data_IF_491349001601
#
_entry.id   IF_491349001601
#
_cell.length_a   1.000
_cell.length_b   1.000
_cell.length_c   1.000
_cell.angle_alpha   90.00
_cell.angle_beta   90.00
_cell.angle_gamma   90.00
#
_symmetry.space_group_name_H-M   'P 1'
#
loop_
_entity.id
_entity.type
_entity.pdbx_description
1 polymer ?
#
# COMPACT_ATOMS: atom_id res chain seq x y z
N UNK A 1 20.99 -8.05 -2.70
CA UNK A 1 20.47 -9.17 -2.56
C UNK A 1 19.30 -8.82 -2.74
N UNK A 2 18.50 -9.16 -4.08
CA UNK A 2 17.46 -8.65 -4.40
C UNK A 2 15.93 -9.86 -3.67
N UNK A 3 14.95 -8.98 -3.48
CA UNK A 3 13.87 -9.51 -3.40
C UNK A 3 13.68 -10.87 -2.21
N UNK A 4 14.58 -10.99 -1.19
CA UNK A 4 13.73 -11.87 -0.05
C UNK A 4 12.53 -11.97 0.53
N UNK A 5 11.41 -12.68 0.84
CA UNK A 5 10.37 -12.24 1.59
C UNK A 5 10.81 -11.44 2.82
N UNK A 6 12.00 -11.93 3.67
CA UNK A 6 12.55 -11.05 4.57
C UNK A 6 12.24 -9.66 4.60
N UNK A 7 12.90 -9.01 3.48
CA UNK A 7 12.86 -7.42 3.02
C UNK A 7 11.84 -6.44 3.09
N UNK A 8 10.63 -7.39 2.33
CA UNK A 8 9.26 -6.72 1.83
C UNK A 8 8.98 -6.45 4.27
N UNK A 9 8.65 -7.98 4.60
CA UNK A 9 8.31 -7.57 6.20
C UNK A 9 9.26 -6.76 6.38
N UNK A 10 10.12 -6.82 6.76
CA UNK A 10 10.52 -5.93 7.60
C UNK A 10 10.96 -4.42 7.19
N UNK A 11 10.60 -4.09 6.58
CA UNK A 11 10.24 -2.98 5.51
C UNK A 11 8.74 -2.16 6.08
N UNK A 12 7.63 -3.14 5.77
CA UNK A 12 6.85 -3.21 6.47
C UNK A 12 6.36 -2.92 7.82
N UNK A 13 7.16 -3.76 8.52
CA UNK A 13 6.99 -3.52 10.38
C UNK A 13 7.34 -2.49 10.61
N UNK A 14 8.64 -1.90 10.13
CA UNK A 14 9.32 -0.76 10.47
C UNK A 14 8.33 0.39 10.38
N UNK A 15 8.11 0.37 9.07
CA UNK A 15 6.96 1.63 8.73
C UNK A 15 5.57 1.47 9.63
N UNK A 16 5.30 0.13 9.93
CA UNK A 16 4.29 -0.02 11.15
C UNK A 16 4.44 0.21 12.49
N UNK A 17 5.51 -0.04 12.83
CA UNK A 17 5.98 0.28 13.96
C UNK A 17 6.31 1.90 14.32
N UNK A 18 6.36 2.29 13.63
CA UNK A 18 6.65 4.12 13.91
C UNK A 18 5.30 4.81 13.24
N UNK A 19 4.74 4.34 13.07
CA UNK A 19 3.28 5.23 12.79
C UNK A 19 2.15 4.58 14.13
N UNK A 20 2.96 3.17 15.04
CA UNK A 20 2.34 2.43 16.17
C UNK A 20 1.09 1.75 15.74
N UNK A 21 0.77 1.16 14.40
CA UNK A 21 -0.21 0.60 13.22
C UNK A 21 0.48 -1.13 13.46
N UNK A 22 1.31 -1.48 13.91
CA UNK A 22 1.59 -3.10 13.90
C UNK A 22 0.72 -3.46 14.73
N UNK A 23 1.15 -3.30 15.96
CA UNK A 23 0.03 -4.10 16.70
C UNK A 23 -1.69 -4.59 16.38
N UNK A 24 -1.79 -5.38 16.05
CA UNK A 24 -3.30 -5.84 15.77
C UNK A 24 -3.41 -5.97 13.86
N UNK A 25 -2.04 -5.49 13.53
CA UNK A 25 -2.38 -4.87 11.89
C UNK A 25 -2.53 -6.77 11.44
N UNK A 26 -3.83 -6.81 10.19
CA UNK A 26 -3.87 -7.87 9.29
C UNK A 26 -3.26 -7.65 7.76
N UNK A 27 -2.37 -8.52 7.49
CA UNK A 27 -2.09 -8.86 6.01
C UNK A 27 -3.27 -9.02 5.25
N UNK A 28 -3.63 -8.51 3.97
CA UNK A 28 -4.96 -8.83 3.18
C UNK A 28 -4.37 -9.79 2.13
N UNK A 29 -2.74 -9.56 1.86
CA UNK A 29 -2.49 -10.18 0.87
C UNK A 29 -0.38 -10.62 1.34
N UNK A 30 -0.31 -11.85 2.04
CA UNK A 30 1.44 -11.69 2.31
C UNK A 30 1.93 -13.14 1.11
N UNK A 31 2.34 -12.42 0.26
CA UNK A 31 2.98 -13.30 -0.81
C UNK A 31 4.75 -12.87 -0.98
N UNK A 32 5.71 -13.72 -1.63
CA UNK A 32 6.67 -13.21 -1.55
C UNK A 32 7.14 -11.97 -2.33
N UNK A 33 6.18 -11.42 -3.34
CA UNK A 33 6.44 -10.06 -3.73
C UNK A 33 5.73 -9.35 -3.74
N UNK A 34 4.94 -9.51 -2.99
CA UNK A 34 3.63 -8.42 -2.66
C UNK A 34 3.61 -8.87 -1.33
N UNK A 35 2.92 -7.51 -0.30
CA UNK A 35 2.63 -7.64 0.95
C UNK A 35 1.52 -6.26 1.25
N UNK A 36 0.59 -6.77 0.90
CA UNK A 36 -0.90 -5.56 1.61
C UNK A 36 -1.20 -5.74 3.06
N UNK A 37 -1.00 -4.67 3.78
CA UNK A 37 -1.47 -4.84 5.57
C UNK A 37 -2.17 -3.55 6.07
N UNK A 38 -3.05 -3.55 6.70
CA UNK A 38 -4.08 -2.87 7.46
C UNK A 38 -3.77 -2.69 8.95
N UNK A 39 -3.77 -1.63 9.59
CA UNK A 39 -3.37 -1.13 10.71
C UNK A 39 -4.40 -0.48 10.99
N UNK A 40 -3.72 -0.05 12.86
CA UNK A 40 -4.81 0.95 13.33
C UNK A 40 -3.82 1.73 14.39
N UNK A 41 -3.31 2.71 14.49
CA UNK A 41 -3.07 3.42 15.18
C UNK A 41 -3.86 4.33 16.78
N UNK A 42 -3.75 3.89 17.81
CA UNK A 42 -4.57 4.67 18.64
C UNK A 42 -3.17 5.50 19.35
N UNK A 43 -2.30 6.07 18.78
CA UNK A 43 -1.42 7.31 19.45
C UNK A 43 -1.42 8.25 19.30
N UNK A 44 -1.06 9.53 19.79
CA UNK A 44 -1.66 10.57 19.63
C UNK A 44 -0.08 11.35 18.56
N UNK A 45 0.56 10.99 18.84
CA UNK A 45 2.19 11.61 17.89
C UNK A 45 2.05 11.55 16.37
N UNK A 46 0.81 11.46 15.85
CA UNK A 46 0.70 11.88 14.55
C UNK A 46 0.57 13.22 14.18
N UNK A 47 1.32 13.95 13.43
CA UNK A 47 0.97 15.38 13.36
C UNK A 47 -0.08 15.60 12.32
N UNK A 48 -1.22 15.30 12.22
CA UNK A 48 -2.77 15.59 12.07
C UNK A 48 -2.62 16.72 11.14
N UNK A 49 -1.80 17.96 11.32
CA UNK A 49 -2.63 18.94 10.38
C UNK A 49 -1.16 19.38 9.39
N UNK A 50 -0.73 18.08 9.22
CA UNK A 50 0.49 18.23 8.32
C UNK A 50 0.74 16.30 7.80
N UNK A 51 -0.18 15.62 8.09
CA UNK A 51 -0.37 14.47 7.69
C UNK A 51 0.50 13.59 6.14
N UNK A 52 0.39 14.49 5.57
CA UNK A 52 1.22 14.44 4.37
C UNK A 52 2.17 13.95 4.46
N UNK A 53 2.88 15.32 5.36
CA UNK A 53 4.75 15.60 5.13
C UNK A 53 4.85 14.20 6.15
N UNK A 54 3.92 14.45 7.17
CA UNK A 54 4.26 13.04 8.61
C UNK A 54 4.75 11.73 7.60
N UNK A 55 4.06 11.63 7.06
CA UNK A 55 3.71 10.01 5.90
C UNK A 55 5.25 9.85 5.39
N UNK A 56 5.38 11.33 4.49
CA UNK A 56 6.67 11.07 3.63
C UNK A 56 7.75 10.99 4.53
N UNK A 57 8.07 11.71 5.72
CA UNK A 57 8.78 11.37 6.72
C UNK A 57 9.16 10.19 7.10
N UNK A 58 8.28 9.48 7.13
CA UNK A 58 8.03 7.82 7.93
C UNK A 58 8.35 7.13 6.64
N UNK A 59 8.17 7.61 5.56
CA UNK A 59 8.96 6.80 4.32
C UNK A 59 10.62 6.51 3.83
N UNK A 60 10.82 8.00 3.98
CA UNK A 60 12.17 8.72 4.22
C UNK A 60 13.25 7.98 5.36
N UNK A 61 13.11 8.20 6.20
CA UNK A 61 13.23 7.48 7.63
C UNK A 61 14.10 5.79 7.22
N UNK A 62 12.59 5.44 6.92
CA UNK A 62 13.36 3.79 6.35
C UNK A 62 13.79 3.33 4.85
N UNK A 63 14.36 4.91 4.18
CA UNK A 63 15.05 4.91 2.96
C UNK A 63 14.60 4.43 1.76
N UNK A 64 13.27 5.01 1.72
CA UNK A 64 11.98 4.56 0.89
C UNK A 64 12.70 6.46 -0.03
N UNK A 65 12.91 6.59 -1.35
CA UNK A 65 12.64 7.77 -2.02
C UNK A 65 11.13 8.17 -2.01
N UNK A 66 10.77 8.93 -1.78
CA UNK A 66 9.20 9.72 -1.60
C UNK A 66 9.43 10.52 -3.42
N UNK A 67 7.91 9.88 -3.98
CA UNK A 67 7.99 10.65 -4.99
C UNK A 67 6.20 11.59 -5.02
N UNK A 68 6.20 12.80 -4.98
CA UNK A 68 5.31 13.52 -5.17
C UNK A 68 4.03 12.48 -6.41
N UNK A 69 2.66 12.28 -5.54
CA UNK A 69 2.06 11.41 -5.90
C UNK A 69 1.16 11.88 -7.24
N UNK A 70 0.78 13.05 -7.81
CA UNK A 70 0.86 13.54 -9.10
C UNK A 70 1.81 14.49 -10.18
N UNK A 71 2.95 13.85 -9.64
CA UNK A 71 3.49 14.05 -10.63
C UNK A 71 3.69 12.89 -11.90
N UNK A 72 4.88 13.08 -12.87
CA UNK A 72 4.54 11.79 -13.69
C UNK A 72 5.12 10.57 -13.17
N UNK A 73 6.62 10.86 -12.61
CA UNK A 73 7.09 10.09 -11.74
C UNK A 73 5.66 8.87 -10.80
N UNK A 74 5.47 9.68 -10.15
CA UNK A 74 4.42 9.30 -8.96
C UNK A 74 3.09 8.30 -9.93
N UNK A 75 2.79 9.29 -10.70
CA UNK A 75 1.49 7.98 -11.22
C UNK A 75 1.97 7.05 -12.15
N UNK A 76 2.99 7.08 -12.71
CA UNK A 76 3.97 5.62 -13.16
C UNK A 76 3.98 4.43 -12.12
N UNK A 77 4.86 4.82 -10.96
CA UNK A 77 4.95 4.19 -9.95
C UNK A 77 3.72 3.64 -9.28
N UNK A 78 2.79 4.14 -8.99
CA UNK A 78 1.30 3.68 -9.20
C UNK A 78 0.53 2.70 -9.81
N UNK A 79 0.48 3.37 -11.13
CA UNK A 79 0.36 2.12 -12.11
C UNK A 79 0.68 0.84 -11.99
N UNK A 80 2.61 1.07 -12.17
CA UNK A 80 3.31 -0.03 -12.10
C UNK A 80 3.14 -0.93 -10.55
N UNK A 81 2.67 -0.53 -9.77
CA UNK A 81 2.06 -0.91 -8.35
C UNK A 81 0.95 -1.65 -8.49
N UNK A 82 0.20 -1.05 -8.78
CA UNK A 82 -1.59 -1.48 -8.96
C UNK A 82 -1.14 -3.14 -10.12
N UNK A 83 -0.96 -2.57 -10.95
CA UNK A 83 -1.13 -3.79 -12.33
C UNK A 83 -0.50 -4.79 -11.47
N UNK A 84 0.84 -4.89 -10.83
CA UNK A 84 1.73 -6.12 -10.10
C UNK A 84 1.13 -6.57 -8.80
N UNK A 85 0.21 -5.65 -8.30
CA UNK A 85 -0.30 -6.29 -6.55
C UNK A 85 -1.06 -6.72 -7.66
N UNK A 86 -2.14 -6.62 -8.27
CA UNK A 86 -3.45 -7.00 -9.04
C UNK A 86 -3.02 -8.67 -9.66
N UNK A 87 -2.14 -8.62 -10.55
CA UNK A 87 -1.29 -9.90 -10.83
C UNK A 87 -1.27 -11.06 -9.75
N UNK A 88 -0.70 -10.63 -8.32
CA UNK A 88 -0.25 -11.46 -7.50
C UNK A 88 -1.40 -12.00 -6.70
N UNK A 89 -2.50 -10.92 -6.20
CA UNK A 89 -3.53 -11.35 -5.79
C UNK A 89 -4.26 -12.72 -7.26
N UNK A 90 -4.41 -12.33 -8.18
CA UNK A 90 -5.10 -13.57 -8.89
C UNK A 90 -4.44 -14.87 -9.03
N UNK A 91 -2.87 -14.56 -8.98
CA UNK A 91 -2.37 -15.95 -8.47
C UNK A 91 -2.52 -16.23 -7.11
N UNK A 92 -2.90 -16.05 -6.48
CA UNK A 92 -3.02 -16.39 -4.99
C UNK A 92 -4.23 -17.09 -5.10
N UNK A 93 -5.40 -16.27 -5.84
CA UNK A 93 -6.48 -17.44 -5.81
C UNK A 93 -6.62 -18.87 -7.01
N UNK A 94 -5.54 -18.80 -7.59
CA UNK A 94 -5.68 -19.50 -8.82
C UNK A 94 -4.69 -21.31 -8.26
N UNK A 95 -4.09 -20.77 -6.94
CA UNK A 95 -3.29 -22.01 -5.73
C UNK A 95 -3.85 -22.47 -5.40
N UNK A 96 -5.28 -21.85 -5.05
CA UNK A 96 -6.16 -22.55 -3.72
C UNK A 96 -6.89 -23.29 -4.02
N UNK A 97 -6.75 -24.60 -3.24
CA UNK A 97 -7.93 -25.56 -3.64
C UNK A 97 -9.23 -25.35 -3.28
N UNK A 98 -10.22 -25.58 -4.47
CA UNK A 98 -11.40 -24.90 -3.79
C UNK A 98 -11.80 -25.49 -2.51
N UNK A 99 -12.15 -24.55 -1.22
CA UNK A 99 -12.93 -24.22 -0.05
C UNK A 99 -14.36 -23.66 -0.59
N UNK A 100 -15.43 -25.09 -0.63
CA UNK A 100 -16.38 -24.36 -1.59
C UNK A 100 -16.84 -23.05 -0.58
N UNK A 101 -16.98 -22.14 -1.44
CA UNK A 101 -16.67 -20.18 -0.92
C UNK A 101 -17.77 -20.11 0.13
N UNK A 102 -16.97 -18.97 0.65
CA UNK A 102 -17.89 -18.42 1.81
C UNK A 102 -17.98 -17.14 1.00
N UNK A 103 -16.93 -16.57 -0.21
CA UNK A 103 -17.30 -15.67 -1.11
C UNK A 103 -17.13 -16.47 -2.64
N UNK A 104 -17.33 -15.99 -3.21
CA UNK A 104 -17.33 -16.96 -4.70
C UNK A 104 -16.18 -15.97 -5.79
N UNK A 105 -15.35 -17.13 -6.45
CA UNK A 105 -14.20 -16.06 -7.63
C UNK A 105 -14.88 -14.78 -8.04
N UNK A 106 -16.27 -14.77 -8.63
CA UNK A 106 -16.64 -13.91 -8.87
C UNK A 106 -16.89 -12.57 -7.81
N UNK A 107 -16.93 -12.40 -6.73
CA UNK A 107 -17.00 -11.41 -5.48
C UNK A 107 -15.83 -10.97 -5.12
N UNK A 108 -14.93 -11.37 -5.36
CA UNK A 108 -13.36 -10.72 -5.63
C UNK A 108 -13.20 -10.44 -7.03
N UNK A 109 -13.19 -11.25 -8.34
CA UNK A 109 -13.50 -10.54 -9.50
C UNK A 109 -14.72 -9.07 -8.74
N UNK A 110 -15.76 -9.15 -8.67
CA UNK A 110 -16.38 -7.90 -8.76
C UNK A 110 -15.89 -7.11 -7.22
N UNK A 111 -14.70 -7.27 -6.35
CA UNK A 111 -14.37 -6.41 -5.59
C UNK A 111 -13.00 -5.57 -6.36
N UNK A 112 -12.29 -6.50 -7.45
CA UNK A 112 -11.53 -5.41 -8.22
C UNK A 112 -11.86 -5.13 -9.47
N UNK A 113 -12.98 -5.48 -10.29
CA UNK A 113 -13.88 -4.77 -10.66
C UNK A 113 -14.89 -3.09 -10.76
N UNK A 114 -15.39 -3.68 -8.72
CA UNK A 114 -15.89 -2.64 -8.06
C UNK A 114 -14.97 -1.57 -7.26
N UNK A 115 -13.61 -1.47 -7.70
CA UNK A 115 -12.83 -0.63 -6.71
C UNK A 115 -12.35 -1.24 -5.77
N UNK A 116 -12.10 -1.83 -4.65
CA UNK A 116 -12.07 -2.35 -3.85
C UNK A 116 -10.38 -2.92 -3.57
N UNK A 117 -9.48 -2.93 -4.11
CA UNK A 117 -8.59 -3.00 -4.31
C UNK A 117 -7.70 -2.69 -5.32
N UNK A 118 -7.86 -1.30 -5.60
CA UNK A 118 -7.04 -0.54 -6.79
C UNK A 118 -6.44 0.43 -5.75
N UNK A 119 -4.75 -0.01 -6.42
CA UNK A 119 -3.42 1.29 -6.29
C UNK A 119 -3.56 1.41 -7.72
N UNK A 120 -4.63 2.27 -8.15
CA UNK A 120 -4.34 3.23 -9.46
C UNK A 120 -4.65 4.83 -9.12
N UNK A 121 -4.04 5.69 -9.93
CA UNK A 121 -3.84 7.01 -9.65
C UNK A 121 -5.54 7.61 -9.33
N UNK A 122 -6.65 7.09 -9.85
CA UNK A 122 -7.73 7.87 -9.98
C UNK A 122 -8.96 7.31 -8.69
N UNK A 123 -8.08 5.70 -8.51
CA UNK A 123 -8.73 5.23 -6.98
C UNK A 123 -8.35 5.84 -5.81
N UNK A 124 -6.96 6.24 -6.07
CA UNK A 124 -6.42 7.05 -4.66
C UNK A 124 -6.75 8.10 -4.76
N UNK A 125 -6.92 9.30 -5.33
CA UNK A 125 -8.04 10.36 -5.96
C UNK A 125 -9.54 10.61 -5.24
N UNK A 126 -10.07 9.03 -5.60
CA UNK A 126 -11.52 8.95 -5.38
C UNK A 126 -11.33 8.75 -3.74
N UNK A 127 -10.89 7.78 -3.61
CA UNK A 127 -10.59 7.35 -1.92
C UNK A 127 -10.37 8.60 -1.16
N UNK A 128 -9.17 9.02 -1.28
CA UNK A 128 -8.99 10.67 -0.63
C UNK A 128 -10.12 11.58 -0.75
N UNK A 129 -10.99 12.02 -1.75
CA UNK A 129 -11.86 12.82 -1.65
C UNK A 129 -13.18 12.30 -0.69
N UNK A 130 -13.63 11.02 -0.55
CA UNK A 130 -14.63 10.24 0.18
C UNK A 130 -14.15 10.27 0.99
N UNK A 131 -13.09 10.13 2.03
CA UNK A 131 -12.49 10.54 3.17
C UNK A 131 -12.61 11.81 4.07
N UNK A 132 -12.05 12.62 2.58
CA UNK A 132 -12.21 14.06 3.40
C UNK A 132 -13.51 14.47 3.70
N UNK A 133 -14.60 13.72 2.67
CA UNK A 133 -15.97 14.71 2.22
C UNK A 133 -16.49 13.78 3.84
N UNK A 134 -16.18 12.63 4.58
CA UNK A 134 -16.47 11.91 5.64
C UNK A 134 -16.07 12.87 7.03
N UNK A 135 -14.99 14.22 6.57
CA UNK A 135 -14.53 14.29 8.00
C UNK A 135 -13.03 13.81 8.16
N UNK A 136 -12.29 13.17 7.68
CA UNK A 136 -11.13 12.37 8.04
C UNK A 136 -10.27 13.86 7.78
N UNK A 137 -9.27 13.24 8.08
CA UNK A 137 -7.67 14.22 7.68
C UNK A 137 -7.21 12.83 6.93
N UNK A 138 -6.34 13.37 6.07
CA UNK A 138 -5.52 11.94 4.86
C UNK A 138 -4.59 12.78 4.41
N UNK A 139 -3.62 12.00 4.71
CA UNK A 139 -1.95 11.66 3.52
C UNK A 139 -2.11 10.39 3.05
N UNK A 140 -1.27 10.43 1.85
CA UNK A 140 -1.11 9.61 0.88
C UNK A 140 0.29 9.64 0.49
N UNK A 141 1.70 8.86 1.24
CA UNK A 141 3.07 9.26 0.55
C UNK A 141 3.19 7.71 -0.31
N UNK A 142 4.10 7.98 -1.12
CA UNK A 142 4.45 7.20 -2.39
C UNK A 142 5.95 7.06 -2.39
N UNK A 143 7.10 5.96 -3.05
CA UNK A 143 8.08 6.10 -3.21
C UNK A 143 8.36 4.73 -3.62
N UNK A 144 9.77 4.66 -3.60
CA UNK A 144 10.61 3.16 -3.59
C UNK A 144 11.67 3.38 -3.31
N UNK A 145 12.34 2.14 -2.93
CA UNK A 145 13.69 2.33 -2.54
C UNK A 145 14.80 1.92 -3.39
N UNK A 146 16.38 1.89 -3.26
CA UNK A 146 17.21 1.63 -3.93
C UNK A 146 17.44 0.26 -4.37
N UNK A 147 16.39 -1.08 -3.62
CA UNK A 147 16.18 -1.90 -4.31
C UNK A 147 14.92 -2.41 -4.84
N UNK A 148 14.72 -1.41 -5.98
CA UNK A 148 13.01 -1.43 -6.80
C UNK A 148 11.98 -2.21 -5.59
N UNK A 149 12.11 -1.39 -4.38
CA UNK A 149 11.24 -1.99 -3.72
C UNK A 149 9.55 -0.51 -3.81
N UNK A 150 8.70 -0.41 -4.62
CA UNK A 150 7.95 0.08 -3.98
C UNK A 150 7.03 0.50 -2.97
N UNK A 151 6.39 1.42 -2.54
CA UNK A 151 6.14 1.85 -1.44
C UNK A 151 4.65 2.84 -1.28
N UNK A 152 3.38 2.41 -1.02
CA UNK A 152 2.45 2.94 -1.44
C UNK A 152 1.56 3.15 0.50
N UNK A 153 1.81 3.97 0.99
CA UNK A 153 1.28 4.41 2.27
C UNK A 153 -0.29 5.43 2.28
N UNK A 154 -1.05 4.95 2.57
CA UNK A 154 -1.92 5.47 3.06
C UNK A 154 -2.30 5.78 4.52
N UNK A 155 -2.86 6.86 5.05
CA UNK A 155 -3.18 7.18 6.46
C UNK A 155 -4.43 8.34 6.66
N UNK A 156 -5.12 7.68 7.59
CA UNK A 156 -6.59 8.67 7.88
C UNK A 156 -6.76 8.80 9.33
N UNK A 157 -7.25 9.63 10.20
CA UNK A 157 -8.57 9.90 10.69
C UNK A 157 -9.28 10.69 11.29
N UNK A 158 -9.94 10.40 12.03
CA UNK A 158 -11.05 11.88 11.94
C UNK A 158 -10.49 13.31 12.31
N UNK A 159 -10.93 14.28 11.80
CA UNK A 159 -10.34 15.41 11.80
C UNK A 159 -10.57 16.20 13.35
N UNK A 160 -11.38 15.70 14.15
CA UNK A 160 -11.66 15.82 15.56
C UNK A 160 -10.20 15.47 16.32
N UNK A 161 -9.61 14.70 15.81
CA UNK A 161 -8.62 14.20 16.46
C UNK A 161 -8.97 12.27 17.41
N UNK A 162 -10.21 12.49 17.69
CA UNK A 162 -11.54 11.33 17.93
C UNK A 162 -10.91 10.02 17.28
N UNK A 163 -10.51 9.23 17.94
CA UNK A 163 -10.54 7.56 17.84
C UNK A 163 -9.04 7.27 16.94
N UNK A 164 -9.52 5.98 16.66
CA UNK A 164 -8.14 5.21 16.20
C UNK A 164 -8.02 6.21 14.56
N UNK A 165 -6.42 5.99 13.77
CA UNK A 165 -6.02 5.98 12.93
C UNK A 165 -5.75 5.23 12.01
N UNK A 166 -6.38 5.13 10.90
CA UNK A 166 -6.25 3.60 10.07
C UNK A 166 -4.55 4.33 9.39
N UNK A 167 -4.32 2.94 8.74
CA UNK A 167 -2.91 2.66 8.18
C UNK A 167 -3.99 1.91 7.00
N UNK A 168 -3.25 2.29 5.87
CA UNK A 168 -3.28 0.86 4.46
C UNK A 168 -1.54 1.24 4.12
N UNK A 169 -1.12 -0.59 4.47
CA UNK A 169 0.42 -0.22 3.39
C UNK A 169 0.71 -1.23 2.64
N UNK A 170 1.28 -0.82 1.20
CA UNK A 170 1.56 -1.95 0.09
C UNK A 170 2.78 -1.98 -0.07
N UNK A 171 3.73 -2.56 0.01
CA UNK A 171 4.73 -2.84 -0.52
C UNK A 171 5.21 -4.21 -1.57
N UNK A 172 5.56 -3.76 -2.30
CA UNK A 172 5.81 -4.39 -4.05
C UNK A 172 7.30 -4.24 -4.32
N UNK A 173 7.80 -5.71 -4.83
CA UNK A 173 8.67 -6.20 -5.27
C UNK A 173 9.03 -6.13 -6.80
N UNK A 174 9.66 -4.29 -7.17
CA UNK A 174 8.75 -4.30 -9.23
C UNK A 174 10.00 -4.26 -9.95
N UNK A 175 11.39 -4.91 -8.69
CA UNK A 175 12.68 -5.67 -9.35
C UNK A 175 12.11 -6.50 -10.78
N UNK A 176 11.26 -7.34 -10.33
CA UNK A 176 10.65 -8.44 -10.97
C UNK A 176 9.36 -7.96 -12.40
N UNK A 177 8.76 -6.29 -12.64
CA UNK A 177 8.66 -5.72 -13.58
C UNK A 177 9.22 -5.25 -14.43
N UNK A 178 10.21 -4.71 -13.84
CA UNK A 178 11.61 -4.02 -14.36
C UNK A 178 12.41 -4.73 -14.89
N UNK A 179 13.11 -5.76 -14.71
CA UNK A 179 13.56 -7.06 -14.86
C UNK A 179 13.66 -7.38 -16.75
N UNK A 180 12.38 -7.30 -16.92
CA UNK A 180 11.72 -8.22 -18.26
C UNK A 180 11.78 -7.37 -19.21
N UNK A 181 12.54 -5.80 -19.26
CA UNK A 181 12.91 -4.67 -20.19
C UNK A 181 13.88 -5.23 -20.71
N UNK A 182 15.37 -5.53 -20.24
CA UNK A 182 16.18 -5.66 -20.68
C UNK A 182 17.02 -6.63 -20.95
N UNK A 183 16.36 -7.81 -21.42
CA UNK A 183 16.73 -8.70 -22.39
C UNK A 183 16.70 -8.91 -24.18
N UNK A 184 16.54 -7.61 -24.25
CA UNK A 184 16.43 -7.52 -25.75
C UNK A 184 17.30 -6.17 -26.09
N UNK A 185 18.20 -6.24 -25.90
CA UNK A 185 19.61 -5.67 -26.76
C UNK A 185 21.03 -6.54 -27.40
#
# INVERSE_FOLDING_TARGET
MQGTPTHLHRIAREIMTRLGAFEGSRPLLDDIDALIVRGMSRGEDWDMENLQSFLEDVLEDVGVKTVPIDSEEGLKLLEEMGEFVAERIQASYAESEPLAPVVGPDEVERAVAEGAIVIDPLGVKGMMKTLRDMGCEVGVAIGETKDDIGVFLAAWGDRSGVGPKSVELVVANLAMVRGESSDEA
#
